data_IF_469535498754
#
_entry.id   IF_469535498754
#
_cell.length_a   1.000
_cell.length_b   1.000
_cell.length_c   1.000
_cell.angle_alpha   90.00
_cell.angle_beta   90.00
_cell.angle_gamma   90.00
#
_symmetry.space_group_name_H-M   'P 1'
#
loop_
_entity.id
_entity.type
_entity.pdbx_description
1 polymer ?
#
# COMPACT_ATOMS: atom_id res chain seq x y z
N UNK A 1 -4.54 -1.82 2.64
CA UNK A 1 -4.05 -2.70 4.16
C UNK A 1 -3.33 -2.94 4.51
N UNK A 2 -3.05 -3.47 5.51
CA UNK A 2 -1.84 -3.53 6.51
C UNK A 2 -1.07 -3.79 6.04
N UNK A 3 0.52 -3.39 5.73
CA UNK A 3 1.81 -3.16 5.98
C UNK A 3 2.66 -4.58 5.33
N UNK A 4 2.25 -5.88 6.20
CA UNK A 4 2.01 -6.88 5.85
C UNK A 4 1.78 -7.43 4.74
N UNK A 5 0.45 -7.44 4.38
CA UNK A 5 -0.62 -7.78 3.42
C UNK A 5 0.29 -7.11 1.65
N UNK A 6 1.05 -5.65 1.79
CA UNK A 6 1.58 -5.31 1.10
C UNK A 6 3.03 -5.84 0.80
N UNK A 7 3.73 -6.35 1.81
CA UNK A 7 4.90 -6.60 1.76
C UNK A 7 5.03 -8.19 1.26
N UNK A 8 3.94 -9.31 1.80
CA UNK A 8 3.82 -10.37 0.79
C UNK A 8 3.41 -10.42 -0.27
N UNK A 9 2.57 -9.44 -1.15
CA UNK A 9 2.39 -8.95 -2.31
C UNK A 9 4.07 -8.93 -3.09
N UNK A 10 4.78 -7.91 -2.61
CA UNK A 10 6.35 -7.85 -2.61
C UNK A 10 7.04 -8.94 -2.68
N UNK A 11 7.06 -9.97 -2.13
CA UNK A 11 7.81 -11.20 -1.75
C UNK A 11 6.96 -12.27 -2.81
N UNK A 12 6.21 -12.18 -3.05
CA UNK A 12 5.58 -13.29 -4.04
C UNK A 12 5.79 -12.77 -5.79
N UNK A 13 6.13 -11.39 -5.76
CA UNK A 13 6.28 -10.57 -7.12
C UNK A 13 7.79 -10.95 -6.91
N UNK A 14 8.51 -10.45 -6.20
CA UNK A 14 10.43 -10.50 -6.16
C UNK A 14 10.39 -11.74 -6.42
N UNK A 15 10.11 -13.38 -5.59
CA UNK A 15 10.76 -14.38 -5.73
C UNK A 15 10.20 -14.93 -7.44
N UNK A 16 8.77 -14.63 -7.80
CA UNK A 16 8.17 -14.79 -9.33
C UNK A 16 9.40 -14.22 -10.68
N UNK A 17 9.78 -13.03 -10.00
CA UNK A 17 10.52 -12.01 -11.17
C UNK A 17 11.99 -12.11 -11.15
N UNK A 18 12.70 -12.49 -9.96
CA UNK A 18 13.79 -12.33 -9.53
C UNK A 18 14.29 -11.22 -8.83
N UNK A 19 13.35 -10.27 -8.64
CA UNK A 19 14.03 -8.84 -8.44
C UNK A 19 13.25 -8.61 -7.43
N UNK A 20 13.45 -8.34 -5.88
CA UNK A 20 13.05 -8.24 -4.77
C UNK A 20 12.94 -6.71 -4.30
N UNK A 21 14.20 -6.09 -5.06
CA UNK A 21 14.43 -5.07 -4.74
C UNK A 21 13.34 -3.60 -5.61
N UNK A 22 13.10 -3.94 -6.73
CA UNK A 22 11.93 -3.27 -7.20
C UNK A 22 10.53 -3.84 -7.24
N UNK A 23 10.20 -5.20 -6.70
CA UNK A 23 9.05 -5.69 -6.52
C UNK A 23 8.56 -4.58 -4.64
N UNK A 24 9.92 -4.62 -3.95
CA UNK A 24 10.01 -4.23 -2.19
C UNK A 24 9.60 -2.54 -2.63
N UNK A 25 10.10 -2.12 -3.19
CA UNK A 25 9.86 -0.54 -3.53
C UNK A 25 8.51 0.01 -4.41
N UNK A 26 7.84 -0.81 -5.31
CA UNK A 26 6.63 -1.08 -5.61
C UNK A 26 6.05 -1.16 -5.01
N UNK A 27 5.27 -2.29 -3.95
CA UNK A 27 4.73 -2.93 -2.84
C UNK A 27 4.61 -1.83 -1.71
N UNK A 28 5.94 -1.89 -0.83
CA UNK A 28 5.85 -1.40 0.64
C UNK A 28 6.39 -0.05 0.28
N UNK A 29 7.23 0.82 -0.55
CA UNK A 29 7.70 2.08 -0.32
C UNK A 29 6.77 2.91 -0.37
N UNK A 30 5.39 2.39 -1.03
CA UNK A 30 4.36 3.19 -1.52
C UNK A 30 4.03 3.73 -0.36
N UNK A 31 3.80 2.96 0.64
CA UNK A 31 2.98 3.21 1.88
C UNK A 31 3.89 4.52 2.70
N UNK A 32 5.25 4.52 2.73
CA UNK A 32 5.88 5.64 2.88
C UNK A 32 4.97 6.99 3.42
N UNK A 33 3.63 7.28 2.46
CA UNK A 33 2.94 8.62 2.70
C UNK A 33 2.09 8.61 3.80
N UNK A 34 2.01 7.03 4.15
CA UNK A 34 1.23 7.09 5.82
C UNK A 34 2.13 8.38 7.15
N UNK A 35 3.58 8.19 6.87
CA UNK A 35 4.21 8.83 7.40
C UNK A 35 3.96 10.18 7.50
N UNK A 36 3.88 10.71 6.37
CA UNK A 36 2.86 12.11 6.11
C UNK A 36 1.68 12.58 6.81
N UNK A 37 1.17 11.61 7.26
CA UNK A 37 0.25 11.90 7.71
C UNK A 37 0.37 11.78 9.27
N UNK A 38 1.23 11.26 9.88
CA UNK A 38 1.71 11.56 11.37
C UNK A 38 2.40 12.19 11.40
N UNK A 39 3.56 12.75 10.62
CA UNK A 39 3.80 13.59 10.68
C UNK A 39 3.26 14.93 10.82
N UNK A 40 2.44 15.15 10.11
CA UNK A 40 1.39 16.43 9.96
C UNK A 40 0.85 16.17 11.38
N UNK A 41 0.26 15.46 11.60
CA UNK A 41 -0.69 15.18 12.80
C UNK A 41 -0.41 15.05 14.59
N UNK A 42 1.10 15.58 14.40
CA UNK A 42 2.06 15.16 15.62
C UNK A 42 2.00 14.25 16.40
N UNK A 43 1.46 12.85 15.79
CA UNK A 43 1.20 11.75 16.50
C UNK A 43 3.11 10.76 16.41
N UNK A 44 3.71 10.83 15.39
CA UNK A 44 4.96 10.36 15.33
C UNK A 44 6.10 9.92 16.65
N UNK A 45 5.26 10.84 17.70
CA UNK A 45 6.52 10.36 19.13
C UNK A 45 5.60 9.59 19.77
N UNK A 46 4.42 9.66 19.65
CA UNK A 46 3.47 9.60 21.00
C UNK A 46 2.90 7.81 20.26
N UNK A 47 3.70 6.94 21.26
CA UNK A 47 3.48 5.50 20.84
C UNK A 47 1.69 5.04 21.00
N UNK A 48 0.99 5.40 22.00
CA UNK A 48 -0.09 5.29 22.36
C UNK A 48 -1.21 5.79 20.98
N UNK A 49 -0.79 6.95 20.58
CA UNK A 49 -1.32 7.27 19.71
C UNK A 49 -1.29 6.63 18.10
N UNK A 50 0.14 6.23 18.21
CA UNK A 50 0.03 5.56 16.65
C UNK A 50 -0.48 4.55 17.06
N UNK A 51 -0.18 3.74 18.23
CA UNK A 51 -1.17 2.61 18.34
C UNK A 51 -2.52 2.42 18.00
N UNK A 52 -3.37 3.89 18.13
CA UNK A 52 -4.51 4.34 18.12
C UNK A 52 -4.49 4.56 16.29
N UNK A 53 -3.35 5.21 15.74
CA UNK A 53 -4.09 5.43 14.70
C UNK A 53 -3.49 4.30 13.49
N UNK A 54 -3.00 3.36 13.68
CA UNK A 54 -2.91 2.10 13.39
C UNK A 54 -3.90 0.95 13.42
N UNK A 55 -4.81 1.41 14.70
CA UNK A 55 -5.88 0.05 14.84
C UNK A 55 -7.39 0.94 14.62
N UNK A 56 -7.41 1.77 14.80
CA UNK A 56 -8.92 3.01 14.69
C UNK A 56 -8.80 3.11 13.17
N UNK A 57 -10.11 2.64 12.50
CA UNK A 57 -10.62 3.81 11.67
C UNK A 57 -10.74 4.91 11.61
N UNK A 58 -10.54 6.06 10.97
CA UNK A 58 -10.64 7.59 11.01
C UNK A 58 -9.76 7.92 12.24
N UNK A 59 -8.81 7.68 13.05
CA UNK A 59 -8.71 8.28 14.15
C UNK A 59 -7.40 9.56 13.23
N UNK A 60 -7.27 9.84 12.24
CA UNK A 60 -6.24 10.62 11.97
C UNK A 60 -7.11 11.47 11.01
N UNK A 61 -7.53 12.96 11.25
CA UNK A 61 -8.45 13.69 10.32
C UNK A 61 -8.32 13.98 8.91
N UNK A 62 -6.70 13.84 8.41
CA UNK A 62 -6.43 13.59 7.19
C UNK A 62 -5.81 12.60 6.77
N UNK A 63 -6.50 11.61 5.58
CA UNK A 63 -6.43 10.58 4.99
C UNK A 63 -4.95 9.71 4.46
N UNK A 64 -4.63 9.16 5.26
CA UNK A 64 -3.48 8.54 5.44
C UNK A 64 -2.63 8.49 3.49
N UNK A 65 -3.78 7.65 3.26
CA UNK A 65 -2.96 7.71 1.56
C UNK A 65 -4.19 8.44 0.48
N UNK A 66 -2.88 9.27 -0.07
CA UNK A 66 -3.43 10.41 -0.83
C UNK A 66 -1.96 10.81 -1.73
N UNK A 67 -0.70 11.17 -1.45
CA UNK A 67 -0.03 11.25 -2.77
C UNK A 67 0.74 10.18 -3.75
N UNK A 68 0.92 9.44 -2.52
CA UNK A 68 1.37 8.04 -3.27
C UNK A 68 0.22 6.96 -3.64
N UNK A 69 -1.11 7.06 -3.28
CA UNK A 69 -1.91 6.54 -3.03
C UNK A 69 -2.63 6.89 -4.37
N UNK A 70 -2.50 6.99 -5.26
CA UNK A 70 -3.55 7.84 -6.53
C UNK A 70 -2.60 6.97 -7.89
N UNK A 71 -3.86 7.10 -9.03
CA UNK A 71 -3.04 6.69 -10.32
C UNK A 71 -2.51 7.63 -10.89
N UNK A 72 -2.78 8.75 -10.90
CA UNK A 72 -1.53 9.80 -11.29
C UNK A 72 -0.19 9.50 -11.23
N UNK A 73 -0.01 9.38 -9.71
CA UNK A 73 1.47 9.23 -9.29
C UNK A 73 1.79 7.83 -9.77
N UNK A 74 1.07 6.75 -9.73
CA UNK A 74 1.71 5.33 -9.98
C UNK A 74 2.17 5.74 -11.75
N UNK A 75 1.41 6.61 -12.49
CA UNK A 75 1.32 6.55 -13.99
C UNK A 75 2.42 6.74 -13.99
N UNK A 76 2.88 7.79 -13.43
CA UNK A 76 4.26 8.82 -13.38
C UNK A 76 5.49 7.72 -13.01
N UNK A 77 5.29 7.09 -11.60
CA UNK A 77 6.15 6.61 -11.26
C UNK A 77 6.72 5.56 -12.33
N UNK A 78 5.53 4.76 -12.50
CA UNK A 78 5.85 3.74 -13.44
C UNK A 78 7.04 3.94 -14.68
N UNK A 79 5.90 5.07 -15.28
CA UNK A 79 6.73 5.52 -16.58
C UNK A 79 8.33 5.65 -16.02
N UNK A 80 8.56 6.63 -14.74
CA UNK A 80 9.53 6.87 -14.89
C UNK A 80 11.02 5.74 -14.66
N UNK A 81 9.99 4.48 -13.74
CA UNK A 81 10.53 3.51 -13.58
C UNK A 81 11.31 2.85 -15.14
N UNK A 82 9.95 2.44 -15.53
CA UNK A 82 10.20 1.96 -16.81
C UNK A 82 11.23 2.59 -18.05
N UNK A 83 11.39 4.03 -17.93
CA UNK A 83 12.35 4.33 -19.06
C UNK A 83 13.37 4.06 -18.25
N UNK A 84 14.15 4.30 -17.18
CA UNK A 84 15.33 3.45 -16.30
C UNK A 84 15.86 2.21 -16.32
N UNK A 85 14.61 1.67 -15.95
CA UNK A 85 15.11 -0.01 -16.54
C UNK A 85 13.69 -0.74 -16.54
N UNK A 86 13.73 -0.95 -17.97
CA UNK A 86 12.50 -1.67 -18.14
C UNK A 86 12.06 -2.64 -17.33
N UNK A 87 12.87 -3.63 -17.07
CA UNK A 87 12.59 -5.04 -16.35
C UNK A 87 12.54 -4.61 -15.07
N UNK A 88 13.23 -4.02 -14.24
CA UNK A 88 12.50 -3.76 -12.77
C UNK A 88 11.49 -2.39 -12.99
N UNK A 89 11.27 -1.72 -14.04
CA UNK A 89 10.19 -0.74 -13.80
C UNK A 89 8.94 -1.34 -13.85
N UNK A 90 8.77 -2.78 -15.30
CA UNK A 90 8.07 -3.49 -15.41
C UNK A 90 7.33 -4.21 -13.81
N UNK A 91 8.22 -4.84 -13.19
CA UNK A 91 8.09 -5.80 -11.43
C UNK A 91 7.62 -4.77 -10.88
N UNK A 92 8.25 -3.47 -10.85
CA UNK A 92 7.54 -2.19 -9.80
C UNK A 92 6.49 -1.56 -9.83
N UNK A 93 5.95 -1.66 -11.19
CA UNK A 93 4.61 -1.52 -11.82
C UNK A 93 3.71 -2.41 -11.25
N UNK A 94 3.80 -3.86 -11.53
CA UNK A 94 3.16 -4.67 -11.47
C UNK A 94 3.40 -4.82 -9.44
N UNK A 95 4.35 -4.58 -8.89
CA UNK A 95 3.70 -4.70 -7.13
C UNK A 95 3.44 -3.01 -7.08
N UNK A 96 3.28 -1.90 -7.46
CA UNK A 96 2.51 -1.20 -7.44
C UNK A 96 0.85 -1.03 -7.30
N UNK A 97 1.05 -1.85 -8.32
CA UNK A 97 -0.56 -1.63 -9.10
C UNK A 97 -1.43 -3.23 -7.78
N UNK A 98 -0.96 -3.97 -7.61
CA UNK A 98 -1.05 -4.85 -6.77
C UNK A 98 -1.34 -4.35 -5.24
N UNK A 99 -0.46 -3.34 -4.82
CA UNK A 99 -0.55 -2.72 -3.87
C UNK A 99 -2.08 -1.92 -3.87
N UNK A 100 -2.10 -1.15 -4.93
CA UNK A 100 -3.23 -0.21 -5.10
C UNK A 100 -4.65 -0.62 -4.93
N UNK A 101 -4.98 -1.98 -5.53
CA UNK A 101 -5.62 -2.99 -5.73
C UNK A 101 -6.09 -3.35 -3.81
N UNK A 102 -5.16 -3.45 -3.86
CA UNK A 102 -5.37 -3.82 -2.10
C UNK A 102 -5.71 -2.90 -1.39
N UNK A 103 -5.33 -1.65 -1.41
CA UNK A 103 -5.80 -0.54 -0.91
C UNK A 103 -7.29 -0.35 -1.42
N UNK A 104 -7.94 -1.03 -2.62
CA UNK A 104 -9.41 -0.74 -2.90
C UNK A 104 -9.84 -1.72 -2.01
N UNK A 105 -9.11 -3.00 -1.89
CA UNK A 105 -10.15 -4.24 -1.26
C UNK A 105 -10.60 -3.98 0.10
N UNK A 106 -9.60 -2.93 1.03
CA UNK A 106 -10.04 -2.26 2.35
C UNK A 106 -10.90 -1.44 2.18
N UNK A 107 -11.68 -1.72 3.32
CA UNK A 107 -12.91 -0.63 3.94
C UNK A 107 -12.74 0.43 4.12
N UNK A 108 -11.59 1.12 4.31
CA UNK A 108 -11.08 2.39 4.89
C UNK A 108 -11.45 3.38 3.16
N UNK A 109 -11.46 4.36 3.25
CA UNK A 109 -11.79 5.17 2.14
C UNK A 109 -10.30 5.71 1.42
N UNK A 110 -10.86 5.12 0.34
CA UNK A 110 -9.32 5.38 -0.47
C UNK A 110 -9.80 6.67 -1.57
N UNK A 111 -9.30 7.27 -1.81
CA UNK A 111 -9.31 8.60 -3.11
C UNK A 111 -8.39 8.31 -3.95
N UNK A 112 -8.67 7.10 -5.62
CA UNK A 112 -7.36 6.66 -6.06
C UNK A 112 -7.24 7.84 -7.35
N UNK A 113 -8.17 9.39 -7.51
CA UNK A 113 -8.08 9.83 -8.37
C UNK A 113 -7.85 11.78 -7.03
N UNK A 114 -6.91 11.51 -6.29
CA UNK A 114 -6.56 12.72 -5.21
C UNK A 114 -5.82 13.46 -6.07
N UNK A 115 -5.55 14.71 -6.10
CA UNK A 115 -6.65 15.83 -5.10
C UNK A 115 -8.02 15.59 -5.05
N UNK A 116 -8.72 15.07 -6.56
CA UNK A 116 -9.72 15.39 -6.78
C UNK A 116 -10.85 13.85 -5.67
N UNK A 117 -11.26 14.40 -4.66
CA UNK A 117 -12.04 13.62 -3.64
C UNK A 117 -13.64 13.21 -4.36
N UNK A 118 -13.96 13.00 -5.34
CA UNK A 118 -15.10 13.45 -6.58
C UNK A 118 -15.10 11.37 -5.91
N UNK A 119 -14.50 10.21 -6.51
CA UNK A 119 -14.48 9.48 -6.30
C UNK A 119 -13.47 8.72 -4.92
N UNK A 120 -14.38 8.31 -4.12
CA UNK A 120 -14.20 7.65 -3.13
C UNK A 120 -13.92 5.71 -3.41
N UNK A 121 -13.31 5.14 -3.00
CA UNK A 121 -13.66 3.36 -3.29
C UNK A 121 -14.00 3.11 -1.52
N UNK A 122 -14.51 1.67 -1.32
CA UNK A 122 -14.44 0.85 0.17
C UNK A 122 -14.51 -0.49 -0.01
N UNK A 123 -13.85 -1.07 -0.03
CA UNK A 123 -13.99 -2.55 -0.22
C UNK A 123 -14.82 -3.35 1.13
N UNK A 124 -14.70 -4.80 0.42
CA UNK A 124 -15.30 -6.02 1.54
C UNK A 124 -14.54 -5.79 2.76
N UNK A 125 -13.14 -5.85 2.87
CA UNK A 125 -12.21 -6.43 3.65
C UNK A 125 -12.38 -5.49 4.89
N UNK A 126 -12.45 -5.56 5.96
CA UNK A 126 -12.28 -4.73 7.54
C UNK A 126 -11.11 -4.35 7.88
N UNK A 127 -10.92 -3.07 7.71
CA UNK A 127 -9.53 -2.59 8.53
C UNK A 127 -9.29 -3.11 9.35
N UNK A 128 -8.04 -3.73 10.02
CA UNK A 128 -7.70 -4.39 11.21
C UNK A 128 -9.13 -5.29 12.10
N UNK A 129 -9.27 -6.46 10.68
CA UNK A 129 -9.99 -7.58 11.07
C UNK A 129 -9.42 -9.22 11.16
N UNK A 130 -10.02 -9.82 11.40
CA UNK A 130 -9.75 -11.07 11.49
C UNK A 130 -9.44 -11.76 9.94
N UNK A 131 -10.46 -10.90 8.87
CA UNK A 131 -10.86 -11.00 7.77
C UNK A 131 -9.30 -10.65 6.70
N UNK A 132 -8.85 -9.47 7.56
CA UNK A 132 -7.44 -8.90 7.04
C UNK A 132 -6.23 -9.84 7.60
N UNK A 133 -5.68 -10.43 8.53
CA UNK A 133 -5.00 -11.07 9.09
C UNK A 133 -5.13 -12.50 8.39
N UNK A 134 -6.48 -12.80 8.27
CA UNK A 134 -6.00 -14.08 7.69
C UNK A 134 -5.31 -14.03 5.81
N UNK A 135 -6.11 -12.77 5.36
CA UNK A 135 -5.63 -12.90 4.07
C UNK A 135 -4.03 -12.45 3.81
N UNK A 136 -3.39 -11.59 4.77
CA UNK A 136 -2.10 -11.45 5.05
C UNK A 136 -1.93 -13.19 5.72
N UNK A 137 -1.96 -13.89 6.21
CA UNK A 137 -1.68 -15.43 6.12
C UNK A 137 -1.43 -15.98 4.96
N UNK A 138 -2.73 -15.88 4.49
CA UNK A 138 -3.17 -16.30 3.21
C UNK A 138 -1.80 -16.06 1.80
N UNK A 139 -1.55 -14.89 1.74
CA UNK A 139 -0.34 -14.25 1.34
C UNK A 139 1.29 -15.18 1.55
N UNK A 140 1.19 -14.95 2.27
CA UNK A 140 2.60 -15.57 3.12
C UNK A 140 2.70 -16.99 3.27
N UNK A 141 1.34 -17.46 2.80
CA UNK A 141 1.89 -19.40 2.80
C UNK A 141 1.96 -19.04 1.47
N UNK A 142 1.38 -18.54 0.32
CA UNK A 142 1.82 -18.37 -0.52
C UNK A 142 2.84 -18.19 -1.47
N UNK A 143 3.51 -17.44 -0.74
CA UNK A 143 4.86 -16.81 -1.29
C UNK A 143 6.14 -18.50 -0.56
N UNK A 144 5.60 -18.99 0.62
CA UNK A 144 6.27 -19.65 0.54
C UNK A 144 6.65 -21.72 -0.45
N UNK A 145 5.55 -21.42 -0.67
CA UNK A 145 4.90 -22.16 -2.09
C UNK A 145 5.52 -21.98 -3.46
N UNK A 146 5.50 -20.78 -3.52
CA UNK A 146 5.39 -20.17 -5.05
C UNK A 146 7.21 -19.95 -4.98
#
# INVERSE_FOLDING_TARGET
MLLPTHLAAGLIIGKLTGDYSAAFIGSVAVDLDHFFAFYSSHVLLKVKKIILATTKQNFLVNNQRNYFHNIFFFLAASASALIIDFNAGLIFSLAYLVHLIFDALDNQTYFPFYPSKKISLRGPIKYFSKQEIIFALALFFIFLIV
#
